data_IF_514733315244
#
_entry.id   IF_514733315244
#
_cell.length_a   1.000
_cell.length_b   1.000
_cell.length_c   1.000
_cell.angle_alpha   90.00
_cell.angle_beta   90.00
_cell.angle_gamma   90.00
#
_symmetry.space_group_name_H-M   'P 1'
#
loop_
_entity.id
_entity.type
_entity.pdbx_description
1 polymer ?
#
# COMPACT_ATOMS: atom_id res chain seq x y z
N UNK A 1 23.68 20.67 14.27
CA UNK A 1 23.68 19.73 13.46
C UNK A 1 24.51 19.14 12.05
N UNK A 2 24.95 20.13 11.08
CA UNK A 2 26.05 19.80 10.33
C UNK A 2 27.32 19.20 10.39
N UNK A 3 28.08 19.92 11.61
CA UNK A 3 29.08 19.05 12.24
C UNK A 3 28.90 17.74 12.43
N UNK A 4 27.72 17.34 12.93
CA UNK A 4 27.45 15.95 13.68
C UNK A 4 27.33 14.86 12.34
N UNK A 5 26.59 15.28 10.98
CA UNK A 5 26.70 14.59 9.79
C UNK A 5 28.01 14.64 9.18
N UNK A 6 28.70 15.65 8.38
CA UNK A 6 30.09 15.53 8.07
C UNK A 6 30.85 15.00 8.57
N UNK A 7 30.95 14.57 10.22
CA UNK A 7 32.24 14.04 10.59
C UNK A 7 32.09 12.26 10.63
N UNK A 8 30.79 12.33 10.01
CA UNK A 8 30.44 10.67 10.24
C UNK A 8 29.93 9.75 8.64
N UNK A 9 30.26 9.08 8.61
CA UNK A 9 29.92 7.99 7.52
C UNK A 9 28.08 7.66 7.97
N UNK A 10 27.42 7.25 6.50
CA UNK A 10 25.99 7.02 6.89
C UNK A 10 25.84 6.18 7.41
N UNK A 11 27.02 5.02 7.79
CA UNK A 11 26.60 3.51 8.37
C UNK A 11 26.51 4.13 10.19
N UNK A 12 27.27 4.57 10.46
CA UNK A 12 27.68 5.66 11.57
C UNK A 12 26.75 6.43 12.22
N UNK A 13 25.72 7.02 11.45
CA UNK A 13 24.90 7.92 11.19
C UNK A 13 23.73 6.84 11.66
N UNK A 14 23.32 6.25 10.96
CA UNK A 14 22.08 4.96 11.00
C UNK A 14 22.55 4.33 12.28
N UNK A 15 23.80 3.22 12.61
CA UNK A 15 23.84 2.61 14.00
C UNK A 15 23.33 3.69 15.28
N UNK A 16 24.00 5.23 14.66
CA UNK A 16 23.74 5.67 16.04
C UNK A 16 22.11 6.62 16.33
N UNK A 17 21.29 6.34 15.58
CA UNK A 17 20.12 6.42 15.33
C UNK A 17 19.83 5.10 15.99
N UNK A 18 19.80 4.14 15.71
CA UNK A 18 19.36 2.62 15.84
C UNK A 18 19.43 2.37 17.82
N UNK A 19 20.59 2.94 18.07
CA UNK A 19 21.18 3.18 19.38
C UNK A 19 20.27 4.05 20.49
N UNK A 20 19.97 4.97 20.00
CA UNK A 20 19.20 6.40 20.67
C UNK A 20 17.51 6.26 19.90
N UNK A 21 17.15 4.71 19.22
CA UNK A 21 15.67 4.53 19.15
C UNK A 21 14.76 5.74 17.88
N UNK A 22 15.39 6.25 16.98
CA UNK A 22 15.55 7.44 16.44
C UNK A 22 15.52 6.24 14.68
N UNK A 23 14.99 6.38 14.02
CA UNK A 23 14.35 5.72 13.02
C UNK A 23 15.51 6.92 11.96
N UNK A 24 16.89 6.50 11.68
CA UNK A 24 17.45 7.09 11.20
C UNK A 24 18.07 6.12 10.12
N UNK A 25 17.69 6.25 8.66
CA UNK A 25 17.89 5.56 7.54
C UNK A 25 18.93 5.94 6.84
N UNK A 26 19.85 5.31 6.15
CA UNK A 26 20.94 5.57 5.06
C UNK A 26 19.89 5.62 3.66
N UNK A 27 20.42 6.55 2.88
CA UNK A 27 20.14 6.68 1.52
C UNK A 27 20.92 5.56 0.68
N UNK A 28 20.55 4.71 0.25
CA UNK A 28 21.08 3.83 -0.62
C UNK A 28 21.25 3.93 -2.21
N UNK A 29 22.63 3.81 -2.64
CA UNK A 29 22.44 3.86 -4.22
C UNK A 29 22.48 2.30 -4.46
N UNK A 30 22.49 2.05 -5.81
CA UNK A 30 21.95 0.81 -6.09
C UNK A 30 22.81 0.15 -6.24
N UNK A 31 24.37 -0.06 -5.93
CA UNK A 31 25.59 -0.64 -5.59
C UNK A 31 25.80 -1.24 -3.86
N UNK A 32 25.13 -0.32 -3.11
CA UNK A 32 24.79 -0.62 -1.55
C UNK A 32 23.64 -1.37 -1.97
N UNK A 33 23.06 -1.48 -2.21
CA UNK A 33 21.76 -2.41 -2.21
C UNK A 33 21.92 -4.06 -2.27
N UNK A 34 22.90 -4.20 -3.57
CA UNK A 34 23.68 -5.58 -3.95
C UNK A 34 24.27 -6.11 -2.83
N UNK A 35 24.89 -5.03 -1.73
CA UNK A 35 25.80 -5.53 -0.73
C UNK A 35 25.18 -5.61 0.92
N UNK A 36 23.50 -5.17 0.47
CA UNK A 36 22.83 -5.11 2.15
C UNK A 36 22.92 -6.46 2.33
N UNK A 37 23.03 -6.48 3.49
CA UNK A 37 23.80 -7.09 5.18
C UNK A 37 21.71 -7.75 4.87
N UNK A 38 20.79 -7.43 5.29
CA UNK A 38 19.38 -7.42 5.54
C UNK A 38 18.77 -7.88 4.44
N UNK A 39 19.15 -7.83 2.88
CA UNK A 39 18.42 -8.35 1.67
C UNK A 39 19.18 -10.20 1.77
N UNK A 40 20.55 -10.07 2.03
CA UNK A 40 21.45 -10.73 2.03
C UNK A 40 21.07 -11.88 3.04
N UNK A 41 20.81 -11.50 4.23
CA UNK A 41 20.24 -12.61 5.38
C UNK A 41 18.65 -13.02 4.76
N UNK A 42 18.06 -12.33 4.05
CA UNK A 42 16.61 -13.34 3.85
C UNK A 42 16.88 -13.60 2.62
N UNK A 43 18.00 -14.34 2.24
CA UNK A 43 18.23 -14.46 0.29
C UNK A 43 17.44 -13.99 -1.19
N UNK A 44 16.94 -12.51 -0.62
CA UNK A 44 16.95 -11.71 -1.73
C UNK A 44 17.23 -11.45 -2.89
N UNK A 45 18.26 -11.49 -2.70
CA UNK A 45 19.23 -11.48 -4.12
C UNK A 45 20.24 -13.10 -4.38
N UNK A 46 19.57 -14.32 -3.63
CA UNK A 46 19.88 -15.49 -4.23
C UNK A 46 19.28 -16.62 -5.39
N UNK A 47 19.53 -15.86 -6.32
CA UNK A 47 18.81 -15.92 -7.29
C UNK A 47 19.99 -16.98 -8.42
N UNK A 48 19.12 -17.37 -9.42
CA UNK A 48 20.30 -17.36 -10.85
C UNK A 48 20.52 -16.27 -11.11
N UNK A 49 20.30 -15.13 -11.25
CA UNK A 49 20.44 -13.46 -12.04
C UNK A 49 20.86 -12.91 -11.45
N UNK A 50 21.06 -13.56 -9.40
CA UNK A 50 21.70 -12.54 -8.63
C UNK A 50 21.10 -11.08 -8.46
N UNK A 51 19.78 -11.12 -9.15
CA UNK A 51 18.85 -9.87 -9.25
C UNK A 51 17.52 -10.73 -8.66
N UNK A 52 16.41 -9.06 -7.86
CA UNK A 52 15.72 -9.60 -7.52
C UNK A 52 14.68 -10.36 -8.35
N UNK A 53 13.95 -11.37 -8.16
CA UNK A 53 12.84 -12.35 -9.02
C UNK A 53 11.43 -12.53 -8.15
N UNK A 54 11.68 -11.75 -6.97
CA UNK A 54 10.11 -12.63 -6.10
C UNK A 54 9.92 -10.89 -5.28
N UNK A 55 8.73 -10.78 -4.98
CA UNK A 55 8.00 -9.89 -4.56
C UNK A 55 7.50 -10.09 -2.91
N UNK A 56 7.49 -11.24 -2.45
CA UNK A 56 6.97 -11.98 -1.43
C UNK A 56 7.62 -13.02 -0.83
N UNK A 57 8.07 -13.42 0.35
CA UNK A 57 8.83 -14.63 0.77
C UNK A 57 7.14 -15.30 0.86
N UNK A 58 6.85 -16.18 0.53
CA UNK A 58 5.70 -16.98 0.99
C UNK A 58 6.38 -19.03 1.39
N UNK A 59 5.65 -19.01 2.55
CA UNK A 59 5.68 -20.34 2.80
C UNK A 59 4.34 -20.92 2.85
N UNK A 60 4.94 -22.59 2.61
CA UNK A 60 3.14 -22.88 2.07
C UNK A 60 3.22 -24.00 3.48
N UNK A 61 1.83 -23.84 3.93
CA UNK A 61 1.18 -24.87 4.80
C UNK A 61 1.12 -26.14 4.82
N UNK A 62 1.07 -27.13 5.73
CA UNK A 62 0.25 -28.74 5.47
C UNK A 62 -1.19 -28.41 4.44
N UNK A 63 -0.38 -29.36 4.01
CA UNK A 63 -1.77 -29.70 2.91
C UNK A 63 -3.39 -30.76 3.59
N UNK A 64 -4.48 -30.31 3.41
CA UNK A 64 -5.45 -30.59 4.33
C UNK A 64 -6.59 -30.58 3.31
N UNK A 65 -7.84 -30.85 3.18
CA UNK A 65 -8.92 -30.84 2.25
C UNK A 65 -9.15 -29.45 1.94
N UNK A 66 -9.39 -28.91 0.49
CA UNK A 66 -9.49 -27.71 0.58
C UNK A 66 -10.98 -27.51 0.99
N UNK A 67 -10.29 -25.84 1.68
CA UNK A 67 -11.96 -25.59 2.29
C UNK A 67 -13.25 -25.25 1.45
N UNK A 68 -14.42 -25.44 1.66
CA UNK A 68 -15.67 -25.64 0.99
C UNK A 68 -15.67 -23.87 0.50
N UNK A 69 -15.73 -23.96 -1.11
CA UNK A 69 -16.13 -22.24 -1.37
C UNK A 69 -17.51 -22.07 -0.92
N UNK A 70 -17.45 -20.69 0.08
CA UNK A 70 -18.44 -20.35 0.63
C UNK A 70 -19.54 -19.67 -0.91
N UNK A 71 -20.93 -19.63 -0.31
CA UNK A 71 -21.53 -18.53 -1.05
C UNK A 71 -21.70 -17.34 -0.52
N UNK A 72 -21.17 -16.40 -1.19
CA UNK A 72 -20.94 -14.69 -0.41
C UNK A 72 -22.11 -14.46 -1.36
N UNK A 73 -23.00 -13.64 -0.15
CA UNK A 73 -23.36 -12.39 -0.48
C UNK A 73 -23.70 -11.45 -1.26
N UNK A 74 -22.44 -11.07 -1.16
CA UNK A 74 -21.41 -9.83 -1.91
C UNK A 74 -21.49 -10.23 -3.33
N UNK A 75 -21.97 -8.88 -3.76
CA UNK A 75 -21.49 -8.98 -5.60
C UNK A 75 -19.69 -8.84 -5.60
N UNK A 76 -19.31 -9.60 -7.07
CA UNK A 76 -17.48 -9.13 -6.94
C UNK A 76 -16.92 -11.02 -6.70
N UNK A 77 -15.83 -10.68 -7.85
CA UNK A 77 -15.03 -11.68 -7.91
C UNK A 77 -14.79 -12.82 -6.88
N UNK A 78 -14.56 -11.70 -5.71
CA UNK A 78 -14.38 -12.11 -4.30
C UNK A 78 -15.52 -13.03 -3.13
N UNK A 79 -16.70 -12.77 -4.27
CA UNK A 79 -17.54 -13.27 -3.16
C UNK A 79 -17.82 -14.86 -1.89
N UNK A 80 -17.59 -14.81 -1.01
CA UNK A 80 -17.73 -15.77 -0.45
C UNK A 80 -16.08 -15.78 0.39
N UNK A 81 -15.15 -15.04 0.04
CA UNK A 81 -14.27 -14.58 0.70
C UNK A 81 -14.32 -13.89 1.88
N UNK A 82 -13.56 -14.85 3.39
CA UNK A 82 -13.50 -14.33 4.59
C UNK A 82 -12.60 -13.92 5.06
N UNK A 83 -12.04 -12.38 5.63
CA UNK A 83 -11.39 -11.62 5.82
C UNK A 83 -10.99 -11.46 7.18
N UNK A 84 -10.29 -11.87 8.05
CA UNK A 84 -10.32 -10.98 9.44
C UNK A 84 -8.65 -9.74 9.22
N UNK A 85 -9.19 -8.91 9.10
CA UNK A 85 -8.56 -7.69 9.21
C UNK A 85 -7.82 -7.07 10.57
N UNK A 86 -6.34 -7.35 10.65
CA UNK A 86 -5.94 -6.75 12.07
C UNK A 86 -4.90 -5.62 11.84
N UNK A 87 -4.61 -5.01 10.41
CA UNK A 87 -4.34 -4.10 9.86
C UNK A 87 -4.37 -2.49 10.26
N UNK A 88 -3.69 -1.76 10.35
CA UNK A 88 -3.64 -0.17 11.31
C UNK A 88 -2.58 0.75 9.58
N UNK A 89 -2.83 2.09 9.70
CA UNK A 89 -2.35 2.76 9.05
C UNK A 89 -2.99 2.50 7.33
N UNK A 90 -2.19 2.47 6.47
CA UNK A 90 -2.15 2.33 5.08
C UNK A 90 -2.15 0.94 4.33
N UNK A 91 -1.26 0.05 5.02
CA UNK A 91 -0.52 -1.18 3.81
C UNK A 91 -1.76 -2.05 4.02
N UNK A 92 -1.93 -3.11 5.45
CA UNK A 92 -2.89 -3.61 5.25
C UNK A 92 -4.35 -2.87 4.98
N UNK A 93 -4.64 -2.21 5.44
CA UNK A 93 -6.11 -1.42 5.20
C UNK A 93 -6.13 -1.13 3.90
N UNK A 94 -5.56 -0.97 2.79
CA UNK A 94 -5.65 -0.63 1.40
C UNK A 94 -5.77 -2.11 0.71
N UNK A 95 -5.37 -3.18 1.47
CA UNK A 95 -4.52 -4.69 1.23
C UNK A 95 -6.41 -4.94 0.63
N UNK A 96 -6.87 -4.56 2.36
CA UNK A 96 -8.35 -5.47 2.76
C UNK A 96 -9.77 -4.66 1.92
N UNK A 97 -9.37 -3.03 2.34
CA UNK A 97 -10.76 -2.83 1.66
C UNK A 97 -10.49 -3.05 -0.28
N UNK A 98 -9.02 -3.28 -1.10
CA UNK A 98 -9.34 -3.73 -2.39
C UNK A 98 -10.08 -5.07 -2.12
N UNK A 99 -9.23 -5.81 -1.75
CA UNK A 99 -10.19 -7.11 -1.54
C UNK A 99 -11.73 -7.36 -0.86
N UNK A 100 -12.00 -6.21 -0.15
CA UNK A 100 -13.83 -6.03 0.27
C UNK A 100 -14.45 -5.34 -1.10
N UNK A 101 -13.73 -4.93 -1.49
CA UNK A 101 -14.66 -3.91 -2.64
C UNK A 101 -14.82 -4.83 -3.84
N UNK A 102 -13.94 -5.82 -3.82
CA UNK A 102 -13.95 -6.57 -4.61
C UNK A 102 -14.97 -8.17 -4.27
N UNK A 103 -15.46 -7.63 -3.09
CA UNK A 103 -16.75 -8.89 -2.67
C UNK A 103 -16.61 -9.54 -1.78
N UNK A 104 -15.09 -9.03 -0.97
CA UNK A 104 -14.72 -10.20 0.26
C UNK A 104 -15.93 -9.84 1.45
N UNK A 105 -15.96 -10.62 2.50
CA UNK A 105 -16.56 -10.40 3.40
C UNK A 105 -15.36 -10.04 4.87
N UNK A 106 -15.06 -8.93 5.18
CA UNK A 106 -13.78 -8.43 5.91
C UNK A 106 -14.23 -7.60 7.07
N UNK A 107 -14.12 -8.51 8.05
CA UNK A 107 -13.91 -7.92 10.10
C UNK A 107 -12.51 -7.16 10.11
N UNK A 108 -12.65 -6.18 10.26
CA UNK A 108 -11.78 -5.08 10.86
C UNK A 108 -11.73 -5.04 12.41
N UNK A 109 -10.65 -5.75 12.88
CA UNK A 109 -10.80 -5.83 14.26
C UNK A 109 -9.63 -5.08 15.32
N UNK A 110 -10.28 -4.29 16.04
CA UNK A 110 -9.54 -2.80 16.56
C UNK A 110 -9.88 -2.93 18.03
N UNK A 111 -9.42 -1.88 19.03
CA UNK A 111 -9.18 -1.73 19.67
C UNK A 111 -9.56 0.01 20.29
N UNK A 112 -10.27 0.57 21.11
CA UNK A 112 -10.31 1.79 21.60
C UNK A 112 -8.91 2.41 22.02
N UNK A 113 -8.71 1.44 22.90
CA UNK A 113 -7.49 1.34 23.47
C UNK A 113 -6.19 2.03 22.73
N UNK A 114 -6.10 1.50 21.79
CA UNK A 114 -4.84 1.64 21.13
C UNK A 114 -5.70 1.89 19.13
N UNK A 115 -6.31 2.75 19.06
CA UNK A 115 -7.39 2.67 17.71
C UNK A 115 -6.12 2.99 16.84
N UNK A 116 -6.67 2.29 15.49
CA UNK A 116 -5.94 2.81 14.23
C UNK A 116 -5.04 4.43 13.86
N UNK A 117 -4.24 4.34 13.42
CA UNK A 117 -3.81 5.56 13.04
C UNK A 117 -4.69 6.47 12.31
N UNK A 118 -5.38 6.02 11.30
CA UNK A 118 -5.91 6.44 10.34
C UNK A 118 -7.40 7.42 10.72
N UNK A 119 -7.42 6.88 12.28
CA UNK A 119 -8.57 7.02 13.31
C UNK A 119 -8.01 8.48 14.32
N UNK A 120 -6.98 8.54 14.02
CA UNK A 120 -6.31 9.26 15.25
C UNK A 120 -5.79 11.06 14.45
N UNK A 121 -5.88 10.63 12.77
CA UNK A 121 -5.55 11.60 12.17
C UNK A 121 -6.34 12.87 12.23
N UNK A 122 -6.23 14.01 12.30
CA UNK A 122 -7.02 15.07 11.92
C UNK A 122 -6.42 16.43 10.59
N UNK A 123 -6.46 15.78 9.63
CA UNK A 123 -6.16 15.94 8.73
C UNK A 123 -6.92 17.48 7.86
N UNK A 124 -8.14 17.42 8.27
CA UNK A 124 -9.00 18.77 7.47
C UNK A 124 -9.74 19.08 8.83
N UNK A 125 -10.08 20.44 8.32
CA UNK A 125 -10.96 21.47 9.70
C UNK A 125 -12.26 20.51 10.16
N UNK A 126 -12.49 20.07 9.49
CA UNK A 126 -13.86 19.14 9.67
C UNK A 126 -13.95 18.26 10.95
N UNK A 127 -12.56 17.71 10.82
CA UNK A 127 -12.17 16.58 11.65
C UNK A 127 -11.99 17.16 13.43
N UNK A 128 -12.70 16.13 14.58
CA UNK A 128 -12.25 16.73 15.53
C UNK A 128 -10.84 15.68 16.14
N UNK A 129 -10.48 16.55 17.44
CA UNK A 129 -9.41 15.18 18.07
C UNK A 129 -10.15 14.09 18.91
N UNK A 130 -11.43 14.63 19.07
CA UNK A 130 -12.27 14.08 20.43
C UNK A 130 -13.09 13.00 19.60
N UNK A 131 -13.63 12.61 18.32
CA UNK A 131 -13.61 11.79 17.69
C UNK A 131 -12.86 10.83 16.80
N UNK A 132 -13.52 9.37 16.78
CA UNK A 132 -12.58 8.54 15.89
C UNK A 132 -13.30 8.17 14.64
N UNK A 133 -14.26 8.78 14.56
CA UNK A 133 -15.25 8.27 13.14
C UNK A 133 -15.86 9.57 12.28
N UNK A 134 -14.77 10.72 12.38
CA UNK A 134 -15.19 12.06 11.41
C UNK A 134 -13.43 12.08 10.75
N UNK A 135 -12.79 10.58 10.19
CA UNK A 135 -12.36 10.58 9.86
C UNK A 135 -11.52 10.47 8.50
N UNK A 136 -11.67 11.77 6.79
CA UNK A 136 -11.88 11.07 5.82
C UNK A 136 -10.83 10.18 5.68
N UNK A 137 -9.67 10.42 6.49
CA UNK A 137 -8.41 9.20 5.70
C UNK A 137 -9.07 8.21 6.14
N UNK A 138 -9.57 7.73 7.35
CA UNK A 138 -9.86 6.53 7.91
C UNK A 138 -11.36 6.38 6.66
N UNK A 139 -11.84 6.80 6.34
CA UNK A 139 -12.87 7.07 5.92
C UNK A 139 -12.67 5.99 4.31
N UNK A 140 -11.52 6.62 3.91
CA UNK A 140 -11.43 6.24 2.40
C UNK A 140 -10.35 5.12 2.61
N UNK A 141 -10.05 4.29 3.41
CA UNK A 141 -8.65 3.17 3.88
C UNK A 141 -9.81 2.06 4.06
N UNK A 142 -11.06 2.53 4.43
CA UNK A 142 -11.94 1.17 5.16
C UNK A 142 -13.20 0.68 4.71
N UNK A 143 -13.17 1.04 3.22
CA UNK A 143 -15.05 1.11 2.93
C UNK A 143 -14.39 -0.56 2.49
N UNK A 144 -16.62 -1.08 2.47
CA UNK A 144 -16.61 -2.66 2.57
C UNK A 144 -15.86 -3.55 3.49
N UNK A 145 -15.53 -2.70 4.96
CA UNK A 145 -15.65 -3.60 6.10
C UNK A 145 -16.59 -3.66 7.15
N UNK A 146 -16.81 -4.71 7.79
CA UNK A 146 -17.17 -4.01 9.61
C UNK A 146 -15.93 -4.15 10.34
N UNK A 147 -16.84 -3.08 11.96
CA UNK A 147 -15.73 -3.08 12.73
C UNK A 147 -16.25 -3.83 14.13
N UNK A 148 -15.08 -4.86 14.67
CA UNK A 148 -15.27 -5.31 15.75
C UNK A 148 -14.46 -4.42 16.78
N UNK A 149 -14.83 -4.25 17.62
CA UNK A 149 -13.57 -3.71 18.65
C UNK A 149 -13.89 -5.33 19.64
N UNK A 150 -12.24 -5.25 20.11
CA UNK A 150 -12.28 -6.53 20.56
C UNK A 150 -10.35 -5.89 21.25
N UNK A 151 -10.70 -6.39 22.84
CA UNK A 151 -9.03 -5.63 23.93
C UNK A 151 -8.61 -7.39 23.60
N UNK A 152 -7.82 -7.74 22.62
CA UNK A 152 -6.74 -8.51 22.64
C UNK A 152 -6.27 -9.11 23.75
N UNK A 153 -6.05 -8.35 24.60
CA UNK A 153 -5.18 -8.67 25.92
C UNK A 153 -5.86 -9.43 26.86
N UNK A 154 -7.11 -8.94 26.82
CA UNK A 154 -8.49 -9.98 27.80
C UNK A 154 -8.25 -11.35 27.11
N UNK A 155 -8.25 -12.30 27.91
CA UNK A 155 -8.33 -14.15 27.79
C UNK A 155 -9.94 -14.14 27.22
N UNK A 156 -10.88 -13.54 27.92
CA UNK A 156 -12.14 -13.88 27.12
C UNK A 156 -12.76 -12.98 25.68
N UNK A 157 -11.39 -12.29 25.07
CA UNK A 157 -11.61 -12.03 24.10
C UNK A 157 -11.24 -13.25 23.04
N UNK A 158 -10.72 -14.24 23.40
CA UNK A 158 -10.64 -15.80 22.74
C UNK A 158 -12.36 -16.60 22.68
N UNK A 159 -12.97 -15.99 23.14
CA UNK A 159 -14.78 -16.68 23.18
C UNK A 159 -15.29 -16.12 21.60
N UNK A 160 -14.97 -14.48 21.74
CA UNK A 160 -15.56 -14.34 19.94
C UNK A 160 -14.25 -14.72 18.83
N UNK A 161 -13.03 -14.52 19.49
CA UNK A 161 -11.82 -14.46 18.30
C UNK A 161 -11.40 -16.09 17.92
N UNK A 162 -11.68 -16.64 18.48
CA UNK A 162 -11.45 -18.29 18.16
C UNK A 162 -12.16 -18.77 16.82
N UNK A 163 -13.60 -18.80 17.21
CA UNK A 163 -14.80 -19.08 16.50
C UNK A 163 -14.26 -18.43 14.82
N UNK A 164 -13.69 -16.81 14.91
CA UNK A 164 -13.70 -15.86 13.75
C UNK A 164 -12.24 -16.46 13.00
N UNK A 165 -11.52 -16.94 13.80
CA UNK A 165 -9.99 -18.02 13.04
C UNK A 165 -11.00 -19.10 12.42
N UNK A 166 -11.83 -19.69 12.55
CA UNK A 166 -12.65 -20.75 12.30
C UNK A 166 -13.07 -20.36 10.76
N UNK A 167 -13.42 -19.20 11.15
CA UNK A 167 -14.37 -18.66 10.00
C UNK A 167 -13.49 -18.17 8.99
N UNK A 168 -12.71 -17.68 8.77
CA UNK A 168 -11.79 -16.66 7.95
C UNK A 168 -11.12 -17.45 7.15
N UNK A 169 -10.97 -17.03 5.87
CA UNK A 169 -9.98 -17.62 5.25
C UNK A 169 -8.72 -16.91 4.76
N UNK A 170 -8.70 -15.72 5.47
CA UNK A 170 -7.53 -15.07 5.17
C UNK A 170 -7.24 -13.92 6.47
N UNK A 171 -6.23 -13.64 7.11
CA UNK A 171 -5.73 -13.07 7.79
C UNK A 171 -4.79 -12.17 7.33
N UNK A 172 -5.42 -10.92 7.74
CA UNK A 172 -4.07 -9.95 7.12
C UNK A 172 -3.47 -8.70 8.46
N UNK A 173 -2.43 -8.48 8.29
CA UNK A 173 -1.70 -7.93 9.27
C UNK A 173 -0.41 -6.74 8.48
N UNK A 174 -0.12 -5.89 9.70
CA UNK A 174 1.05 -4.70 9.26
C UNK A 174 1.82 -4.79 10.52
N UNK A 175 1.50 -5.11 11.29
CA UNK A 175 2.44 -4.90 12.87
C UNK A 175 4.15 -5.04 12.93
N UNK A 176 4.67 -4.45 13.53
CA UNK A 176 6.25 -4.89 14.06
C UNK A 176 6.29 -6.75 14.44
N UNK A 177 7.06 -6.97 13.51
CA UNK A 177 7.56 -8.82 13.56
C UNK A 177 7.51 -8.93 14.82
N UNK A 178 6.39 -9.92 15.35
CA UNK A 178 6.74 -10.63 17.07
C UNK A 178 5.21 -9.77 17.29
N UNK A 179 4.92 -8.88 16.85
CA UNK A 179 3.14 -8.40 17.65
C UNK A 179 2.07 -9.39 17.53
N UNK A 180 1.92 -10.07 16.19
CA UNK A 180 1.07 -11.29 15.86
C UNK A 180 1.07 -12.55 17.17
N UNK A 181 2.95 -12.82 17.34
CA UNK A 181 2.92 -14.03 18.68
C UNK A 181 2.69 -13.39 20.33
N UNK A 182 3.39 -12.25 19.96
CA UNK A 182 2.65 -11.98 21.30
C UNK A 182 1.09 -11.87 21.61
N UNK A 183 0.34 -11.73 20.88
CA UNK A 183 -0.92 -12.13 20.70
C UNK A 183 -1.47 -13.09 20.44
N UNK A 184 -0.63 -14.43 20.32
CA UNK A 184 -0.42 -15.28 19.61
C UNK A 184 -1.78 -15.88 18.63
N UNK A 185 -1.74 -14.81 17.66
CA UNK A 185 -2.26 -15.03 16.18
C UNK A 185 -1.15 -15.02 15.09
N UNK A 186 0.04 -15.30 15.81
CA UNK A 186 1.07 -15.83 14.78
C UNK A 186 0.54 -17.29 13.97
N UNK A 187 1.19 -17.08 12.61
CA UNK A 187 0.80 -17.77 11.29
C UNK A 187 0.72 -19.47 11.58
N UNK A 188 1.88 -19.95 12.62
CA UNK A 188 1.64 -21.04 13.41
C UNK A 188 0.78 -21.43 14.10
N UNK A 189 0.41 -20.83 14.79
CA UNK A 189 -0.96 -20.52 15.94
C UNK A 189 -2.05 -20.89 14.60
N UNK A 190 -2.38 -20.22 14.15
CA UNK A 190 -3.49 -20.01 13.38
C UNK A 190 -3.60 -21.07 12.57
N UNK A 191 -2.67 -21.46 11.79
CA UNK A 191 -2.55 -23.14 11.02
C UNK A 191 -3.19 -24.29 11.53
N UNK A 192 -2.60 -24.24 13.13
CA UNK A 192 -2.96 -25.46 13.98
C UNK A 192 -4.28 -25.64 14.25
N UNK A 193 -5.36 -24.36 14.08
CA UNK A 193 -6.93 -24.14 14.27
C UNK A 193 -6.89 -24.39 12.66
N UNK A 194 -6.49 -23.73 12.47
CA UNK A 194 -7.50 -23.61 10.78
C UNK A 194 -6.03 -23.71 9.80
N UNK A 195 -5.83 -24.53 9.72
CA UNK A 195 -4.82 -25.63 8.47
C UNK A 195 -5.07 -24.65 7.22
N UNK A 196 -5.80 -24.35 6.61
CA UNK A 196 -6.33 -23.45 5.07
C UNK A 196 -6.45 -22.17 5.21
N UNK A 197 -6.25 -21.61 6.47
CA UNK A 197 -5.62 -20.17 6.99
C UNK A 197 -4.49 -19.61 5.96
N UNK A 198 -4.97 -18.41 5.02
CA UNK A 198 -3.60 -17.44 4.18
C UNK A 198 -3.80 -16.41 5.17
N UNK A 199 -2.44 -16.19 6.03
CA UNK A 199 -1.95 -14.96 6.45
C UNK A 199 -1.27 -14.09 5.31
N UNK A 200 -0.90 -12.76 5.61
CA UNK A 200 -0.08 -11.95 4.92
C UNK A 200 0.23 -10.87 5.93
N UNK A 201 1.34 -10.78 5.94
CA UNK A 201 1.86 -9.97 6.72
C UNK A 201 2.40 -8.82 5.95
N UNK A 202 2.27 -7.49 6.28
CA UNK A 202 3.27 -6.17 5.35
C UNK A 202 3.80 -5.67 6.54
N UNK A 203 4.90 -5.95 6.40
CA UNK A 203 5.91 -4.91 7.50
C UNK A 203 7.24 -4.41 6.57
N UNK A 204 7.73 -3.07 6.98
CA UNK A 204 9.00 -2.54 6.08
C UNK A 204 9.99 -3.44 6.24
N UNK A 205 10.51 -3.92 6.65
CA UNK A 205 11.59 -5.08 6.66
C UNK A 205 11.51 -6.39 6.93
N UNK A 206 10.23 -6.96 6.31
CA UNK A 206 9.69 -8.40 6.44
C UNK A 206 9.48 -8.84 7.87
N UNK A 207 9.45 -10.05 8.19
CA UNK A 207 9.74 -10.99 9.29
C UNK A 207 10.56 -11.44 9.86
N UNK A 208 11.56 -11.62 9.25
CA UNK A 208 13.09 -11.92 9.09
C UNK A 208 14.01 -11.09 9.09
N UNK A 209 15.27 -11.56 9.95
CA UNK A 209 16.80 -10.81 8.87
C UNK A 209 16.80 -9.69 10.21
N UNK A 210 18.24 -8.93 10.03
CA UNK A 210 18.55 -8.24 11.15
C UNK A 210 17.90 -7.15 11.54
N UNK A 211 17.28 -6.52 10.16
CA UNK A 211 16.19 -5.18 10.25
C UNK A 211 15.11 -5.61 11.03
N UNK A 212 14.65 -7.13 11.32
CA UNK A 212 13.22 -7.02 11.02
C UNK A 212 12.43 -6.70 12.40
N UNK A 213 13.15 -5.93 13.27
CA UNK A 213 12.79 -5.57 14.93
C UNK A 213 12.94 -3.87 14.51
N UNK A 214 13.48 -3.54 13.72
CA UNK A 214 13.59 -2.23 13.53
C UNK A 214 12.48 -1.55 12.97
N UNK A 215 11.84 -0.16 13.01
CA UNK A 215 10.29 0.76 12.71
C UNK A 215 11.06 1.55 11.89
N UNK A 216 10.03 0.91 10.47
CA UNK A 216 10.22 1.95 9.60
C UNK A 216 8.78 2.73 9.18
N UNK A 217 8.91 3.51 7.77
CA UNK A 217 7.99 4.53 7.17
C UNK A 217 8.29 3.97 5.71
N UNK A 218 7.25 4.63 4.55
CA UNK A 218 7.61 4.66 3.81
C UNK A 218 8.82 5.24 3.15
N UNK A 219 8.62 6.36 3.62
CA UNK A 219 10.34 6.97 3.59
C UNK A 219 11.82 6.08 3.64
N UNK A 220 11.37 5.07 4.72
CA UNK A 220 12.53 4.36 5.13
C UNK A 220 12.80 3.36 3.73
N UNK A 221 11.57 2.58 3.36
CA UNK A 221 11.66 1.65 2.37
C UNK A 221 12.39 2.58 1.16
N UNK A 222 11.87 3.67 0.44
CA UNK A 222 12.50 4.45 -0.43
C UNK A 222 13.99 4.92 0.04
N UNK A 223 14.08 4.91 0.86
CA UNK A 223 15.83 5.26 1.03
C UNK A 223 16.62 4.10 0.71
N UNK A 224 16.41 3.22 1.52
CA UNK A 224 16.80 2.08 1.41
C UNK A 224 17.49 1.43 0.05
N UNK A 225 15.80 1.74 -1.06
CA UNK A 225 15.83 0.62 -1.95
C UNK A 225 16.94 1.12 -3.05
N UNK A 226 17.27 2.30 -2.87
CA UNK A 226 18.27 3.13 -4.10
C UNK A 226 16.85 4.14 -4.87
N UNK A 227 15.63 3.90 -4.82
CA UNK A 227 14.64 4.68 -5.06
C UNK A 227 15.06 6.38 -4.45
N UNK A 228 15.19 6.45 -3.35
CA UNK A 228 15.65 8.26 -3.28
C UNK A 228 16.31 8.74 -4.16
N UNK A 229 17.76 7.72 -3.76
CA UNK A 229 19.16 8.26 -4.07
C UNK A 229 18.84 8.30 -5.72
N UNK A 230 18.04 7.44 -6.53
CA UNK A 230 17.49 7.97 -8.11
C UNK A 230 16.82 9.03 -8.37
N UNK A 231 16.19 9.74 -7.40
CA UNK A 231 15.15 10.45 -7.37
C UNK A 231 15.35 12.23 -7.41
N UNK A 232 15.12 12.61 -8.31
CA UNK A 232 15.27 14.19 -8.23
C UNK A 232 16.30 15.02 -9.97
N UNK A 233 16.56 16.01 -9.67
CA UNK A 233 17.30 16.61 -11.08
C UNK A 233 18.59 15.72 -10.91
N UNK A 234 20.02 16.06 -11.87
CA UNK A 234 21.58 15.75 -11.34
C UNK A 234 22.07 16.53 -10.65
N UNK A 235 21.87 17.78 -11.07
CA UNK A 235 22.69 18.69 -9.99
C UNK A 235 22.23 18.71 -8.36
N UNK A 236 21.21 18.34 -8.14
CA UNK A 236 20.26 17.97 -7.36
C UNK A 236 20.76 17.75 -6.14
N UNK A 237 20.26 17.48 -4.89
CA UNK A 237 20.04 16.55 -4.02
C UNK A 237 18.93 15.61 -3.87
N UNK A 238 19.08 14.18 -3.48
CA UNK A 238 18.39 13.24 -3.49
C UNK A 238 16.71 14.04 -3.03
N UNK A 239 15.56 13.37 -3.68
CA UNK A 239 14.04 13.73 -3.28
C UNK A 239 13.47 12.56 -2.93
N UNK A 240 12.90 12.30 -2.11
CA UNK A 240 11.47 11.75 -1.47
C UNK A 240 10.11 11.96 -2.60
N UNK A 241 9.94 11.35 -3.12
CA UNK A 241 8.31 11.77 -4.12
C UNK A 241 7.56 12.30 -3.12
N UNK A 242 7.29 13.58 -2.23
CA UNK A 242 6.51 13.69 -1.06
C UNK A 242 4.72 13.00 -0.77
N UNK A 243 4.37 13.74 -2.50
CA UNK A 243 3.24 13.37 -2.18
C UNK A 243 2.22 12.44 -2.05
N UNK A 244 3.23 11.46 -2.42
CA UNK A 244 2.18 9.93 -2.61
C UNK A 244 3.58 8.87 -1.77
N UNK A 245 2.70 8.44 -0.73
CA UNK A 245 4.14 7.45 -0.49
C UNK A 245 4.30 5.90 -0.91
N UNK A 246 5.01 5.73 -1.96
CA UNK A 246 5.14 4.81 -2.89
C UNK A 246 4.91 3.40 -2.87
N UNK A 247 5.85 3.08 -1.34
CA UNK A 247 5.81 2.05 -0.56
C UNK A 247 4.46 1.25 -0.13
N UNK A 248 4.19 2.51 0.44
CA UNK A 248 2.54 2.36 1.11
C UNK A 248 1.37 2.19 -0.11
N UNK A 249 1.53 2.64 -1.34
CA UNK A 249 0.61 2.01 -2.41
C UNK A 249 1.12 0.76 -2.87
N UNK A 250 1.86 0.54 -3.32
CA UNK A 250 2.11 -0.56 -4.22
C UNK A 250 1.98 -2.24 -3.44
N UNK A 251 2.26 -1.94 -2.32
CA UNK A 251 2.71 -2.98 -1.39
C UNK A 251 1.39 -3.62 -1.16
N UNK A 252 0.46 -2.77 -0.92
CA UNK A 252 -1.28 -3.74 -0.89
C UNK A 252 -1.67 -4.15 -2.25
N UNK A 253 -1.10 -3.38 -3.04
CA UNK A 253 -1.95 -4.28 -4.59
C UNK A 253 -0.91 -5.51 -4.71
N UNK A 254 0.20 -5.55 -4.17
CA UNK A 254 1.39 -7.00 -4.49
C UNK A 254 0.59 -7.86 -3.38
N UNK A 255 0.68 -7.45 -1.82
CA UNK A 255 -0.16 -7.96 -1.19
C UNK A 255 -1.76 -8.72 -1.22
N UNK A 256 -2.51 -7.90 -1.55
CA UNK A 256 -4.27 -8.28 -2.72
C UNK A 256 -3.31 -9.46 -3.41
N UNK A 257 -2.74 -9.38 -4.51
CA UNK A 257 -2.89 -10.03 -5.50
C UNK A 257 -2.25 -11.37 -4.95
N UNK A 258 -0.75 -11.75 -3.89
CA UNK A 258 -0.46 -12.73 -3.34
C UNK A 258 -1.60 -13.30 -2.58
N UNK A 259 -2.58 -12.76 -2.15
CA UNK A 259 -3.98 -12.71 -1.29
C UNK A 259 -4.92 -14.01 -2.18
N UNK A 260 -5.15 -13.19 -3.69
CA UNK A 260 -5.05 -14.27 -4.67
C UNK A 260 -5.01 -14.96 -5.19
N UNK A 261 -3.62 -15.19 -5.49
CA UNK A 261 -2.81 -16.69 -5.89
C UNK A 261 -2.95 -17.34 -4.91
N UNK A 262 -2.85 -17.54 -3.52
CA UNK A 262 -2.90 -18.32 -2.72
C UNK A 262 -3.98 -18.56 -2.77
N UNK A 263 -5.10 -18.29 -2.22
CA UNK A 263 -6.43 -18.73 -2.68
C UNK A 263 -7.06 -19.17 -3.66
N UNK A 264 -6.32 -19.08 -4.75
CA UNK A 264 -6.35 -20.20 -6.07
C UNK A 264 -5.57 -21.22 -6.16
N UNK A 265 -4.46 -21.08 -5.50
CA UNK A 265 -3.54 -22.34 -5.15
C UNK A 265 -4.33 -23.25 -4.04
N UNK A 266 -4.88 -22.60 -3.24
CA UNK A 266 -5.37 -23.50 -2.01
C UNK A 266 -6.73 -24.59 -2.21
N UNK A 267 -6.99 -23.72 -3.60
CA UNK A 267 -8.69 -24.67 -3.99
C UNK A 267 -8.05 -25.79 -4.47
N UNK A 268 -6.91 -25.56 -5.44
CA UNK A 268 -6.22 -27.14 -5.77
C UNK A 268 -5.39 -28.07 -5.03
N UNK A 269 -4.61 -27.35 -3.99
CA UNK A 269 -3.77 -28.16 -3.22
C UNK A 269 -4.08 -28.50 -1.80
N UNK A 270 -5.32 -27.30 -1.44
CA UNK A 270 -5.41 -27.42 0.18
C UNK A 270 -4.78 -26.75 0.92
N UNK A 271 -3.82 -26.38 0.89
CA UNK A 271 -2.37 -25.44 1.18
C UNK A 271 -3.02 -24.12 1.48
N UNK A 272 -2.98 -23.73 2.78
CA UNK A 272 -2.83 -22.14 3.44
C UNK A 272 -1.22 -22.04 3.18
N UNK A 273 -1.07 -20.76 4.00
CA UNK A 273 0.41 -20.37 3.97
C UNK A 273 0.83 -18.76 4.40
N UNK A 274 1.92 -18.43 4.50
CA UNK A 274 2.22 -17.28 4.93
C UNK A 274 2.86 -16.76 4.14
N UNK A 275 2.59 -15.33 3.87
CA UNK A 275 3.11 -14.58 2.77
C UNK A 275 3.74 -13.68 3.56
N UNK A 276 4.93 -13.32 3.67
CA UNK A 276 5.74 -12.30 4.40
C UNK A 276 6.08 -11.40 2.96
N UNK A 277 5.73 -10.10 2.97
CA UNK A 277 5.56 -8.99 1.60
C UNK A 277 6.20 -7.69 2.59
N UNK A 278 7.48 -7.79 2.19
CA UNK A 278 8.88 -6.62 3.14
C UNK A 278 8.28 -5.36 1.94
N UNK A 279 8.15 -4.24 2.55
CA UNK A 279 8.07 -2.96 1.94
C UNK A 279 9.45 -2.65 1.23
N UNK A 280 10.63 -2.87 1.83
CA UNK A 280 11.73 -2.87 1.23
C UNK A 280 12.16 -3.43 0.42
N UNK A 281 11.55 -4.94 0.10
CA UNK A 281 11.86 -6.01 -0.71
C UNK A 281 11.26 -5.70 -1.88
N UNK A 282 9.93 -4.98 -1.84
CA UNK A 282 9.24 -4.74 -2.88
C UNK A 282 9.79 -3.41 -3.55
N UNK A 283 9.93 -2.41 -3.19
CA UNK A 283 10.50 -1.11 -3.48
C UNK A 283 12.18 -1.39 -3.79
N UNK A 284 13.11 -2.38 -3.72
CA UNK A 284 13.83 -2.91 -4.34
C UNK A 284 13.87 -3.45 -6.15
N UNK A 285 12.43 -4.58 -5.70
CA UNK A 285 12.15 -5.04 -7.36
C UNK A 285 12.10 -3.78 -8.28
N UNK A 286 11.60 -2.79 -8.22
CA UNK A 286 11.23 -1.34 -8.40
C UNK A 286 12.63 -1.46 -9.51
N UNK A 287 13.54 -1.54 -8.62
CA UNK A 287 15.34 -0.58 -9.14
C UNK A 287 15.59 -1.98 -10.29
N UNK A 288 15.24 -3.19 -10.12
CA UNK A 288 15.88 -4.09 -10.85
C UNK A 288 17.00 -3.76 -11.68
N UNK A 289 16.51 -2.52 -12.84
CA UNK A 289 17.26 -2.38 -13.89
C UNK A 289 18.66 -1.94 -13.52
N UNK A 290 18.64 -1.05 -12.24
CA UNK A 290 19.22 -0.19 -11.54
C UNK A 290 20.68 -0.99 -11.20
N UNK A 291 19.82 -1.65 -10.17
CA UNK A 291 20.74 -2.91 -9.61
C UNK A 291 21.47 -3.61 -10.74
N UNK A 292 20.98 -4.61 -11.92
CA UNK A 292 21.46 -4.64 -13.10
C UNK A 292 22.52 -4.05 -13.77
N UNK A 293 22.57 -2.65 -13.53
CA UNK A 293 23.31 -1.33 -14.05
C UNK A 293 24.98 -1.20 -13.42
N UNK A 294 24.46 -1.38 -11.98
CA UNK A 294 25.15 -1.54 -11.04
C UNK A 294 25.82 -2.60 -10.67
N UNK A 295 25.78 -3.55 -10.90
CA UNK A 295 26.45 -4.79 -11.02
C UNK A 295 27.15 -5.11 -12.30
N UNK A 296 26.72 -4.58 -13.24
CA UNK A 296 27.86 -4.40 -14.31
C UNK A 296 28.57 -3.27 -14.37
N UNK A 297 29.07 -2.50 -13.18
CA UNK A 297 29.84 -1.68 -12.71
C UNK A 297 29.80 -0.18 -13.37
N UNK A 298 28.13 0.14 -13.65
CA UNK A 298 27.92 1.49 -13.70
C UNK A 298 27.46 2.32 -12.78
N UNK A 299 27.09 3.22 -12.98
CA UNK A 299 26.33 4.26 -11.41
C UNK A 299 25.72 4.79 -12.30
N UNK A 300 24.41 4.43 -11.83
CA UNK A 300 23.31 4.89 -12.26
C UNK A 300 22.95 6.12 -11.64
N UNK A 301 22.65 7.30 -12.06
CA UNK A 301 22.33 8.52 -11.08
C UNK A 301 21.32 9.21 -11.38
N UNK A 302 20.51 10.41 -10.89
CA UNK A 302 19.32 11.30 -11.02
C UNK A 302 19.70 11.76 -12.78
N UNK A 303 18.25 11.37 -13.31
CA UNK A 303 18.20 12.09 -14.49
C UNK A 303 16.98 13.37 -14.56
N UNK A 304 16.24 13.66 -13.67
CA UNK A 304 15.28 14.52 -13.84
C UNK A 304 14.45 13.77 -14.24
N UNK A 305 13.57 14.17 -15.67
CA UNK A 305 12.43 14.23 -16.12
C UNK A 305 12.75 13.35 -17.35
N UNK A 306 14.12 12.84 -17.74
CA UNK A 306 15.14 12.95 -18.37
C UNK A 306 15.37 11.16 -18.61
N UNK A 307 14.95 10.38 -19.72
CA UNK A 307 14.99 9.06 -19.97
C UNK A 307 15.91 8.51 -21.52
N UNK A 308 17.33 8.12 -20.54
CA UNK A 308 18.60 7.72 -22.14
C UNK A 308 18.03 6.63 -23.47
N UNK A 309 16.67 6.21 -23.14
CA UNK A 309 16.02 5.46 -23.72
C UNK A 309 15.44 6.02 -24.85
N UNK A 310 14.58 7.22 -24.61
CA UNK A 310 13.82 8.31 -24.79
C UNK A 310 14.61 9.55 -25.59
N UNK A 311 14.21 9.90 -27.20
CA UNK A 311 14.78 10.67 -27.84
C UNK A 311 15.13 11.89 -27.27
N UNK A 312 13.45 12.01 -26.88
CA UNK A 312 13.06 13.25 -25.80
C UNK A 312 12.42 13.42 -24.74
N UNK A 313 12.21 13.91 -23.66
CA UNK A 313 11.19 13.99 -23.00
C UNK A 313 11.72 15.05 -21.20
N UNK A 314 10.58 15.25 -21.31
CA UNK A 314 10.86 16.68 -20.50
C UNK A 314 8.99 16.78 -19.84
N UNK A 315 9.16 18.05 -18.50
CA UNK A 315 7.95 18.53 -18.64
C UNK A 315 8.74 20.28 -18.70
N UNK A 316 7.49 20.91 -18.98
CA UNK A 316 7.36 22.42 -19.36
C UNK A 316 6.57 23.35 -18.87
N UNK A 317 6.64 24.76 -18.55
CA UNK A 317 5.93 25.41 -17.86
C UNK A 317 4.85 25.79 -19.00
N UNK A 318 3.26 25.81 -18.45
CA UNK A 318 2.59 26.15 -19.36
C UNK A 318 1.85 27.81 -19.34
N UNK A 319 1.22 28.30 -19.83
CA UNK A 319 0.26 29.72 -19.72
C UNK A 319 -0.20 29.16 -18.06
N UNK A 320 -0.06 30.50 -16.89
CA UNK A 320 -0.67 29.98 -15.80
C UNK A 320 0.02 30.27 -14.59
N UNK A 321 -0.43 30.19 -13.65
CA UNK A 321 0.23 29.66 -12.07
C UNK A 321 0.31 28.55 -12.08
N UNK A 322 1.42 27.58 -11.98
CA UNK A 322 1.80 26.35 -11.86
C UNK A 322 1.01 25.07 -12.71
N UNK A 323 0.64 25.72 -13.79
CA UNK A 323 0.77 24.79 -15.21
C UNK A 323 1.86 24.38 -15.42
N UNK A 324 2.05 23.11 -16.24
CA UNK A 324 2.58 22.27 -16.83
C UNK A 324 1.72 21.26 -17.59
N UNK A 325 3.17 20.96 -19.06
CA UNK A 325 2.97 19.80 -19.76
C UNK A 325 4.12 19.16 -20.13
N UNK A 326 3.21 17.90 -19.69
CA UNK A 326 4.57 16.93 -20.04
C UNK A 326 4.61 16.73 -21.36
N UNK A 327 5.97 16.18 -21.91
CA UNK A 327 6.16 15.53 -23.10
C UNK A 327 6.98 15.10 -23.59
N UNK A 328 7.06 13.67 -24.30
CA UNK A 328 7.78 12.87 -24.62
C UNK A 328 7.65 12.71 -26.46
N UNK A 329 8.79 12.75 -26.68
CA UNK A 329 8.85 11.48 -28.34
C UNK A 329 10.21 10.45 -28.24
N UNK A 330 9.25 9.45 -28.68
CA UNK A 330 10.33 8.44 -28.55
C UNK A 330 10.82 7.54 -29.78
N UNK A 331 10.66 8.43 -30.76
CA UNK A 331 11.47 8.46 -32.25
C UNK A 331 12.15 9.84 -32.63
N UNK A 332 13.53 9.83 -33.48
CA UNK A 332 14.35 11.05 -33.65
C UNK A 332 12.92 11.68 -35.09
N UNK A 333 11.70 11.14 -35.43
CA UNK A 333 10.73 11.75 -35.92
C UNK A 333 9.83 12.28 -35.40
N UNK A 334 9.16 12.26 -34.40
CA UNK A 334 8.59 12.56 -33.46
C UNK A 334 9.44 13.95 -32.78
N UNK A 335 10.61 13.94 -32.77
CA UNK A 335 11.19 14.84 -31.73
C UNK A 335 11.93 16.08 -32.89
N UNK A 336 11.62 15.28 -34.80
CA UNK A 336 11.59 16.36 -35.66
C UNK A 336 10.03 16.82 -35.49
N UNK A 337 9.47 16.39 -35.47
CA UNK A 337 7.91 17.02 -35.33
C UNK A 337 7.80 17.97 -33.89
N UNK A 338 8.17 17.94 -33.54
CA UNK A 338 8.35 18.53 -32.09
C UNK A 338 8.82 19.90 -32.35
N UNK A 339 9.84 20.00 -32.88
CA UNK A 339 10.52 20.65 -33.03
C UNK A 339 10.04 21.72 -34.25
N UNK A 340 9.10 21.12 -35.11
CA UNK A 340 8.53 21.57 -36.37
C UNK A 340 7.32 22.81 -35.61
N UNK A 341 6.44 22.20 -34.11
CA UNK A 341 5.41 22.95 -34.58
C UNK A 341 6.02 23.81 -33.24
N UNK A 342 6.58 23.28 -31.94
CA UNK A 342 7.20 24.18 -31.12
C UNK A 342 8.28 25.32 -31.45
N UNK A 343 9.49 25.14 -32.55
CA UNK A 343 10.56 25.72 -32.74
C UNK A 343 11.37 24.99 -31.52
N UNK A 344 12.76 25.80 -31.63
CA UNK A 344 13.60 24.83 -31.02
C UNK A 344 14.26 25.56 -29.31
N UNK A 345 13.05 26.30 -29.12
CA UNK A 345 13.04 26.91 -27.31
C UNK A 345 11.37 26.67 -27.05
N UNK A 346 11.09 25.24 -27.17
CA UNK A 346 9.78 24.35 -26.24
C UNK A 346 9.44 25.13 -25.03
N UNK A 347 9.99 25.85 -24.63
CA UNK A 347 9.53 26.23 -23.00
C UNK A 347 9.34 27.53 -23.46
N UNK A 348 9.80 28.41 -24.05
CA UNK A 348 9.36 29.66 -24.84
C UNK A 348 7.90 29.73 -25.25
N UNK A 349 7.92 28.22 -25.98
CA UNK A 349 6.75 28.29 -27.14
C UNK A 349 5.14 27.59 -26.25
N UNK A 350 5.54 26.78 -24.83
CA UNK A 350 4.67 26.09 -23.98
C UNK A 350 4.08 27.55 -22.98
N UNK A 351 5.27 28.37 -22.32
CA UNK A 351 4.61 28.97 -21.18
C UNK A 351 3.98 30.27 -22.25
N UNK A 352 3.36 30.79 -23.21
CA UNK A 352 2.72 31.55 -23.54
C UNK A 352 1.57 30.42 -23.74
N UNK A 353 1.32 29.95 -23.88
CA UNK A 353 -0.14 28.66 -23.84
C UNK A 353 -0.54 28.07 -22.99
N UNK A 354 -1.88 27.84 -22.95
CA UNK A 354 -2.45 27.08 -22.33
C UNK A 354 -2.45 25.61 -22.71
N UNK A 355 -2.33 24.90 -21.32
CA UNK A 355 -1.67 23.18 -21.24
C UNK A 355 -2.69 22.13 -21.94
N UNK A 356 -3.71 21.88 -22.03
CA UNK A 356 -4.57 21.23 -22.23
C UNK A 356 -4.52 21.48 -23.75
N UNK A 357 -4.33 22.81 -24.26
CA UNK A 357 -4.70 22.74 -25.69
C UNK A 357 -3.12 22.59 -26.65
N UNK A 358 -1.57 22.66 -25.69
CA UNK A 358 -0.46 21.95 -26.13
C UNK A 358 -0.80 20.41 -26.19
N UNK A 359 -1.22 19.78 -25.15
CA UNK A 359 -1.30 18.45 -25.18
C UNK A 359 -2.40 18.36 -26.44
N UNK A 360 -3.18 18.95 -26.31
CA UNK A 360 -4.22 18.24 -28.08
C UNK A 360 -4.00 18.79 -29.05
N UNK A 361 -3.37 19.53 -29.08
CA UNK A 361 -2.10 20.00 -30.49
C UNK A 361 -0.94 18.78 -30.64
N UNK A 362 -0.42 18.73 -29.58
CA UNK A 362 0.82 17.48 -29.57
C UNK A 362 0.44 16.15 -30.29
N UNK A 363 -0.91 15.62 -29.82
CA UNK A 363 -1.25 13.88 -29.60
C UNK A 363 -1.73 14.29 -30.91
N UNK A 364 -2.43 15.26 -31.40
CA UNK A 364 -3.00 15.31 -32.75
C UNK A 364 -1.85 14.79 -33.75
N UNK A 365 -0.76 15.43 -33.64
CA UNK A 365 0.84 15.11 -34.34
C UNK A 365 1.26 13.83 -33.98
N UNK A 366 0.36 13.19 -33.41
CA UNK A 366 1.05 11.98 -32.75
C UNK A 366 2.58 11.67 -32.16
N UNK A 367 2.51 13.22 -30.65
CA UNK A 367 3.42 13.39 -29.98
C UNK A 367 2.76 12.98 -28.88
N UNK A 368 3.09 12.36 -27.62
CA UNK A 368 3.05 12.07 -26.31
C UNK A 368 3.02 13.07 -25.78
N UNK A 369 2.09 13.79 -25.30
CA UNK A 369 1.72 15.39 -23.93
C UNK A 369 0.62 15.13 -22.94
N UNK A 370 0.52 15.53 -22.40
CA UNK A 370 -0.59 15.59 -21.37
C UNK A 370 0.04 16.88 -20.38
N UNK A 371 -1.10 17.35 -20.30
CA UNK A 371 -1.28 18.72 -18.97
C UNK A 371 -1.05 17.36 -17.53
N UNK A 372 -0.21 18.95 -16.69
CA UNK A 372 0.01 18.06 -15.57
C UNK A 372 -1.24 18.42 -14.78
N UNK A 373 -1.65 18.04 -13.86
CA UNK A 373 -3.06 18.06 -13.02
C UNK A 373 -3.29 18.55 -11.58
N UNK A 374 -3.16 19.18 -11.08
CA UNK A 374 -3.58 19.36 -9.58
C UNK A 374 -4.75 18.13 -9.11
N UNK A 375 -4.54 18.21 -7.69
CA UNK A 375 -6.18 17.58 -6.80
C UNK A 375 -7.78 17.77 -7.54
N UNK A 376 -7.62 19.26 -7.72
CA UNK A 376 -8.94 20.28 -8.37
C UNK A 376 -9.34 19.72 -9.40
N UNK A 377 -8.08 20.09 -10.72
CA UNK A 377 -8.27 19.16 -12.22
C UNK A 377 -8.77 17.98 -11.92
N UNK A 378 -8.05 17.01 -11.06
CA UNK A 378 -8.38 15.44 -11.44
C UNK A 378 -10.18 15.18 -10.84
N UNK A 379 -10.40 15.97 -9.48
CA UNK A 379 -11.88 15.51 -8.83
C UNK A 379 -12.82 16.37 -9.99
N UNK A 380 -12.45 17.65 -10.03
CA UNK A 380 -13.15 18.46 -10.72
C UNK A 380 -13.88 18.76 -12.17
N UNK A 381 -12.48 18.89 -13.02
CA UNK A 381 -12.07 19.01 -14.56
C UNK A 381 -11.83 17.81 -15.37
N UNK A 382 -11.40 16.83 -14.91
CA UNK A 382 -10.92 15.64 -15.60
C UNK A 382 -12.18 15.14 -16.57
N UNK A 383 -12.58 14.95 -17.41
CA UNK A 383 -13.24 13.97 -18.12
C UNK A 383 -12.86 12.56 -18.18
N UNK A 384 -11.38 12.61 -18.65
CA UNK A 384 -11.53 10.64 -17.98
C UNK A 384 -11.65 10.10 -17.18
N UNK A 385 -11.60 10.99 -16.05
CA UNK A 385 -11.35 10.77 -14.40
C UNK A 385 -12.27 10.51 -14.40
N UNK A 386 -13.46 11.38 -14.28
CA UNK A 386 -15.14 11.33 -14.27
C UNK A 386 -15.93 10.44 -14.88
N UNK A 387 -15.68 10.14 -16.41
CA UNK A 387 -15.95 8.74 -16.56
C UNK A 387 -15.34 7.89 -16.51
N UNK A 388 -14.49 7.55 -16.13
CA UNK A 388 -13.76 6.17 -15.31
C UNK A 388 -14.53 6.17 -13.85
N UNK A 389 -14.90 7.00 -13.40
CA UNK A 389 -16.07 7.21 -11.94
C UNK A 389 -14.91 6.61 -11.14
N UNK A 390 -14.06 7.19 -10.88
CA UNK A 390 -13.16 7.10 -9.86
C UNK A 390 -13.14 7.02 -8.98
N UNK A 391 -14.00 7.48 -8.16
CA UNK A 391 -14.94 7.69 -6.78
C UNK A 391 -16.15 7.33 -6.92
N UNK A 392 -16.40 6.91 -5.48
CA UNK A 392 -17.71 6.52 -5.33
C UNK A 392 -18.11 7.45 -3.76
N UNK A 393 -19.12 8.28 -4.60
CA UNK A 393 -19.29 9.14 -3.43
C UNK A 393 -20.42 8.24 -2.47
N UNK A 394 -20.32 7.62 -1.25
CA UNK A 394 -20.74 6.98 -0.50
C UNK A 394 -21.54 7.75 0.83
N UNK A 395 -22.90 7.79 1.52
CA UNK A 395 -23.25 8.48 2.68
C UNK A 395 -22.63 8.31 3.92
N UNK A 396 -21.99 9.05 4.66
CA UNK A 396 -21.35 8.87 5.76
C UNK A 396 -21.89 9.29 6.68
N UNK A 397 -22.11 8.98 8.14
CA UNK A 397 -23.17 9.93 9.15
C UNK A 397 -22.61 10.54 10.29
N UNK A 398 -21.25 11.21 9.67
CA UNK A 398 -20.27 12.06 10.11
C UNK A 398 -19.38 13.24 9.25
N UNK A 399 -19.28 12.40 7.65
CA UNK A 399 -18.89 13.00 6.60
C UNK A 399 -19.98 13.67 5.54
N UNK A 400 -20.97 13.46 6.10
CA UNK A 400 -21.94 13.39 4.57
C UNK A 400 -21.93 12.27 3.41
N UNK A 401 -22.02 13.38 2.56
CA UNK A 401 -21.88 12.07 1.36
C UNK A 401 -20.33 12.85 0.92
N UNK A 402 -19.42 11.40 0.32
CA UNK A 402 -17.79 11.41 0.69
C UNK A 402 -17.67 10.84 -0.56
N UNK A 403 -16.79 11.57 -1.22
CA UNK A 403 -15.94 10.52 -2.44
C UNK A 403 -14.71 9.51 -1.53
N UNK A 404 -14.85 8.65 -2.26
CA UNK A 404 -14.29 7.36 -1.93
C UNK A 404 -13.35 7.19 -2.78
N UNK A 405 -11.88 7.18 -3.41
CA UNK A 405 -11.37 6.18 -4.21
C UNK A 405 -11.59 4.89 -4.17
N UNK A 406 -12.38 4.56 -4.99
CA UNK A 406 -12.48 3.54 -5.87
C UNK A 406 -11.43 3.00 -6.45
N UNK A 407 -11.73 1.13 -6.30
CA UNK A 407 -10.85 0.01 -6.48
C UNK A 407 -10.40 0.42 -8.48
N UNK A 408 -9.70 0.01 -8.59
CA UNK A 408 -9.12 0.77 -10.23
C UNK A 408 -9.23 -0.83 -11.19
N UNK A 409 -9.96 -1.75 -10.13
CA UNK A 409 -10.23 -3.39 -10.90
C UNK A 409 -11.59 -2.99 -11.57
N UNK A 410 -12.11 -2.94 -12.54
CA UNK A 410 -12.88 -3.55 -13.25
C UNK A 410 -13.19 -4.34 -14.13
N UNK A 411 -14.67 -5.23 -13.83
CA UNK A 411 -14.61 -6.32 -14.51
C UNK A 411 -16.10 -6.28 -15.39
N UNK A 412 -15.93 -6.80 -16.57
CA UNK A 412 -17.05 -6.97 -17.07
C UNK A 412 -18.40 -7.17 -17.11
N UNK A 413 -18.21 -8.16 -15.83
CA UNK A 413 -19.64 -8.78 -15.46
C UNK A 413 -20.11 -8.94 -14.41
N UNK A 414 -19.25 -8.06 -13.53
CA UNK A 414 -19.53 -7.39 -12.27
C UNK A 414 -20.17 -6.18 -12.16
N UNK A 415 -20.82 -5.77 -10.85
CA UNK A 415 -20.97 -4.25 -10.58
C UNK A 415 -20.54 -4.72 -9.28
N UNK A 416 -19.10 -3.77 -8.95
CA UNK A 416 -19.25 -3.63 -7.32
C UNK A 416 -19.73 -2.99 -6.61
N UNK A 417 -20.17 -3.36 -5.58
CA UNK A 417 -21.33 -2.68 -4.48
C UNK A 417 -20.46 -2.49 -3.04
N UNK A 418 -19.64 -1.49 -3.15
CA UNK A 418 -18.54 -0.99 -2.03
C UNK A 418 -20.00 -0.35 -1.20
N UNK A 419 -19.29 -0.80 -0.22
CA UNK A 419 -20.25 0.30 1.22
C UNK A 419 -18.94 1.11 1.93
N UNK A 420 -19.65 2.60 2.77
CA UNK A 420 -18.58 3.29 3.49
C UNK A 420 -18.26 2.28 4.54
N UNK A 421 -17.08 3.14 5.19
CA UNK A 421 -16.56 2.84 6.14
C UNK A 421 -16.94 2.62 7.38
N UNK A 422 -16.49 1.93 8.62
CA UNK A 422 -17.91 1.40 9.53
C UNK A 422 -17.25 2.59 10.52
N UNK A 423 -17.99 2.69 11.67
CA UNK A 423 -18.19 3.44 13.02
C UNK A 423 -16.88 2.16 13.70
N UNK A 424 -16.45 3.12 14.79
CA UNK A 424 -15.58 2.02 15.81
C UNK A 424 -16.43 1.30 16.23
N UNK A 425 -16.27 -0.70 16.22
CA UNK A 425 -17.19 -1.15 16.95
C UNK A 425 -18.52 -1.01 16.95
N UNK A 426 -19.05 -0.30 15.09
CA UNK A 426 -20.30 -0.83 15.01
C UNK A 426 -21.15 -1.69 14.71
N UNK A 427 -20.29 -3.11 14.60
CA UNK A 427 -21.11 -4.23 14.06
C UNK A 427 -19.96 -5.33 15.39
N UNK A 428 -19.61 -5.02 16.27
CA UNK A 428 -19.26 -5.54 17.30
C UNK A 428 -20.39 -7.22 17.81
N UNK A 429 -21.62 -6.89 18.43
CA UNK A 429 -22.27 -7.28 18.96
C UNK A 429 -22.91 -8.53 17.61
N UNK A 430 -23.06 -7.90 16.33
CA UNK A 430 -24.04 -8.21 15.51
C UNK A 430 -22.71 -9.76 15.07
N UNK A 431 -21.62 -9.47 14.76
CA UNK A 431 -20.18 -10.30 14.76
C UNK A 431 -20.32 -11.08 15.69
N UNK A 432 -20.67 -10.88 16.99
CA UNK A 432 -19.65 -11.87 18.15
C UNK A 432 -21.24 -12.92 17.93
N UNK A 433 -22.28 -12.43 17.66
CA UNK A 433 -23.68 -13.60 17.35
C UNK A 433 -23.64 -14.35 16.49
N UNK A 434 -23.33 -13.43 15.28
CA UNK A 434 -23.54 -14.28 13.81
C UNK A 434 -22.40 -15.06 13.36
N UNK A 435 -21.62 -14.78 13.96
CA UNK A 435 -20.12 -15.26 13.25
C UNK A 435 -19.38 -16.28 14.52
N UNK A 436 -19.32 -15.83 15.79
CA UNK A 436 -18.84 -16.20 16.69
C UNK A 436 -20.09 -17.36 17.43
N UNK A 437 -21.24 -17.07 17.28
CA UNK A 437 -22.40 -17.86 18.10
C UNK A 437 -22.62 -17.75 19.25
N UNK A 438 -22.39 -16.02 19.83
CA UNK A 438 -21.98 -16.28 21.31
C UNK A 438 -24.05 -15.28 21.71
N UNK A 439 -24.14 -16.26 22.94
CA UNK A 439 -25.59 -15.81 23.00
C UNK A 439 -25.92 -14.43 23.82
N UNK A 440 -26.87 -13.24 23.57
CA UNK A 440 -27.40 -12.38 23.53
C UNK A 440 -26.60 -12.17 25.64
N UNK A 441 -26.83 -13.20 26.19
CA UNK A 441 -26.23 -13.10 27.50
C UNK A 441 -24.59 -13.51 27.43
N UNK A 442 -24.01 -13.88 26.86
CA UNK A 442 -22.78 -13.97 26.64
C UNK A 442 -21.78 -12.49 26.35
N UNK A 443 -22.40 -12.43 25.34
CA UNK A 443 -22.38 -10.85 25.07
C UNK A 443 -22.52 -9.64 26.07
N UNK A 444 -23.23 -9.57 26.76
CA UNK A 444 -23.25 -8.64 27.92
C UNK A 444 -22.43 -8.90 28.72
N UNK A 445 -22.45 -10.27 29.41
CA UNK A 445 -21.19 -10.75 30.14
C UNK A 445 -19.71 -10.14 29.71
N UNK A 446 -19.86 -10.50 28.25
CA UNK A 446 -18.25 -10.05 27.87
C UNK A 446 -18.04 -8.48 27.68
N UNK A 447 -19.25 -7.28 27.49
CA UNK A 447 -19.77 -6.33 27.48
C UNK A 447 -19.17 -5.79 28.68
N UNK A 448 -19.85 -6.39 29.90
CA UNK A 448 -19.57 -5.98 31.31
C UNK A 448 -18.02 -5.95 31.43
N UNK A 449 -17.10 -6.99 31.49
CA UNK A 449 -15.96 -7.57 31.24
C UNK A 449 -14.88 -6.60 30.26
N UNK A 450 -15.63 -6.15 29.74
CA UNK A 450 -14.73 -4.86 28.46
C UNK A 450 -13.95 -5.21 27.66
N UNK A 451 -14.43 -6.18 27.00
CA UNK A 451 -13.64 -6.87 25.96
C UNK A 451 -14.31 -6.35 24.87
N UNK A 452 -15.26 -5.98 24.75
CA UNK A 452 -15.34 -4.67 23.37
C UNK A 452 -14.85 -3.84 23.45
N UNK A 453 -14.02 -3.08 24.11
CA UNK A 453 -13.67 -1.55 24.13
C UNK A 453 -12.21 -1.38 23.55
#
# INVERSE_FOLDING_TARGET
MARFFAARTKAEIAEEGRRRGINACVVNEPSDVLHDAHLAARGFLDTPSGLPERFALVRDGAAVAAPAIHAGTRSGPLSGVRILDFAWALVGSITTKTLGDLGAEVVKIETRNRPDLARMDVQVAASSATSLDDKPWFANLNTSKRSLTLDLKQPASREVLDPLVDWADVVVENFSPGTMAKLGLDYDRLASRNPGIVMVSGSVFGQTGPLAQEWGVDGTGGALSGRTFLTGYPDGEPVIPGAVPYGDVIVPYVMAGHVAAALQRRRETGQGGHIDASMYEICVQQMRDFLAMARAGQHPRRLGNADPAVPFQDVFPAAGQDRWVAISAFTPEEHSRLLEIAGPDIAAWTCIREDHAIAAQLQAAGIAAGALQDCEDLIERDPQIATREVLWDLDHPLLGRFGHVATPMRFSRDRMQPFRAPSMGEHSHEIARSLSGLSVADIARLDDDGVFH
#
